data_IF_233165420309
#
_entry.id   IF_233165420309
#
_cell.length_a   1.000
_cell.length_b   1.000
_cell.length_c   1.000
_cell.angle_alpha   90.00
_cell.angle_beta   90.00
_cell.angle_gamma   90.00
#
_symmetry.space_group_name_H-M   'P 1'
#
loop_
_entity.id
_entity.type
_entity.pdbx_description
1 polymer ?
#
# COMPACT_ATOMS: atom_id res chain seq x y z
N UNK A 1 -13.02 -9.04 5.17
CA UNK A 1 -11.61 -8.68 4.98
C UNK A 1 -12.42 -6.97 4.57
N UNK A 2 -11.65 -5.71 5.24
CA UNK A 2 -12.13 -4.48 5.17
C UNK A 2 -11.37 -3.27 5.18
N UNK A 3 -11.87 -2.91 3.93
CA UNK A 3 -11.17 -1.68 3.24
C UNK A 3 -11.51 -0.37 3.87
N UNK A 4 -10.08 0.40 4.26
CA UNK A 4 -10.00 1.41 4.84
C UNK A 4 -9.18 3.15 4.30
N UNK A 5 -10.28 4.16 4.20
CA UNK A 5 -9.34 4.78 3.50
C UNK A 5 -8.51 5.80 4.96
N UNK A 6 -7.52 6.52 4.64
CA UNK A 6 -7.37 7.52 5.51
C UNK A 6 -6.74 7.24 6.81
N UNK A 7 -6.59 5.72 6.93
CA UNK A 7 -5.92 5.07 8.62
C UNK A 7 -5.26 5.46 8.83
N UNK A 8 -5.03 6.04 10.31
CA UNK A 8 -3.39 6.00 10.96
C UNK A 8 -3.27 4.48 11.47
N UNK A 9 -1.94 4.18 10.60
CA UNK A 9 -0.98 2.82 11.40
C UNK A 9 0.08 3.20 12.13
N UNK A 10 0.30 2.26 13.30
CA UNK A 10 1.39 1.86 13.95
C UNK A 10 2.30 1.25 12.90
N UNK A 11 3.56 2.10 12.12
CA UNK A 11 4.57 1.35 11.53
C UNK A 11 6.27 1.40 12.42
N UNK A 12 5.83 1.99 13.42
CA UNK A 12 7.12 1.38 14.55
C UNK A 12 6.27 1.67 15.46
N UNK A 13 6.93 1.27 16.86
CA UNK A 13 6.44 1.89 18.09
C UNK A 13 6.64 3.53 18.27
N UNK A 14 7.39 4.12 17.92
CA UNK A 14 7.53 6.16 17.83
C UNK A 14 6.70 6.19 16.37
N UNK A 15 6.44 5.61 15.04
CA UNK A 15 5.63 6.05 14.02
C UNK A 15 4.49 5.74 13.56
N UNK A 16 4.07 6.60 13.38
CA UNK A 16 2.56 6.24 12.57
C UNK A 16 2.34 7.17 11.04
N UNK A 17 2.10 6.01 10.34
CA UNK A 17 1.64 6.61 8.70
C UNK A 17 0.34 6.41 8.42
N UNK A 18 -0.11 7.02 7.48
CA UNK A 18 -1.34 7.12 6.83
C UNK A 18 -1.30 6.62 5.17
N UNK A 19 -1.94 5.67 4.98
CA UNK A 19 -1.87 5.20 3.75
C UNK A 19 -3.14 5.96 3.35
N UNK A 20 -3.23 5.88 2.15
CA UNK A 20 -5.05 6.34 1.13
C UNK A 20 -5.36 5.45 1.46
N UNK A 21 -5.18 4.19 1.21
CA UNK A 21 -6.21 2.77 1.52
C UNK A 21 -5.66 1.99 2.05
N UNK A 22 -6.29 0.67 2.86
CA UNK A 22 -5.12 -0.21 3.35
C UNK A 22 -6.73 -1.11 3.50
N UNK A 23 -6.32 -2.67 3.39
CA UNK A 23 -7.08 -3.80 3.58
C UNK A 23 -6.58 -4.65 4.55
N UNK A 24 -7.16 -4.84 5.64
CA UNK A 24 -7.46 -5.94 6.61
C UNK A 24 -7.94 -7.13 5.78
N UNK A 25 -7.20 -8.72 6.69
CA UNK A 25 -7.97 -9.55 6.17
C UNK A 25 -9.23 -9.95 7.24
N UNK A 26 -8.77 -8.92 8.30
CA UNK A 26 -9.37 -8.97 9.94
C UNK A 26 -9.59 -7.58 10.46
N UNK A 27 -10.90 -7.09 10.89
CA UNK A 27 -11.15 -6.08 10.91
C UNK A 27 -10.10 -5.50 11.98
N UNK A 28 -9.30 -4.85 12.15
CA UNK A 28 -8.57 -4.58 13.65
C UNK A 28 -9.58 -3.93 14.56
N UNK A 29 -8.97 -4.07 15.62
CA UNK A 29 -10.12 -3.82 17.03
C UNK A 29 -8.92 -2.73 17.97
N UNK A 30 -7.83 -2.38 16.83
CA UNK A 30 -7.24 -1.05 17.66
C UNK A 30 -7.42 0.45 16.86
N UNK A 31 -7.74 1.15 17.88
CA UNK A 31 -7.96 2.96 16.85
C UNK A 31 -6.69 2.84 16.51
N UNK A 32 -5.60 2.75 16.20
CA UNK A 32 -4.25 3.10 15.78
C UNK A 32 -3.99 1.99 15.55
N UNK A 33 -4.17 0.78 15.09
CA UNK A 33 -3.49 -0.63 14.22
C UNK A 33 -1.89 -0.88 14.39
N UNK A 34 -1.11 -1.54 15.08
CA UNK A 34 0.12 -2.05 15.14
C UNK A 34 -0.23 -3.14 14.53
N UNK A 35 -1.23 -4.26 14.44
CA UNK A 35 -1.31 -4.99 13.72
C UNK A 35 -1.09 -4.32 11.78
N UNK A 36 -0.65 -5.60 10.51
CA UNK A 36 -0.17 -4.89 9.70
C UNK A 36 -1.55 -5.29 8.24
N UNK A 37 -2.02 -3.99 7.98
CA UNK A 37 -2.91 -4.78 7.08
C UNK A 37 -2.10 -5.77 5.84
N UNK A 38 -2.98 -6.22 5.14
CA UNK A 38 -2.56 -7.10 4.19
C UNK A 38 -2.25 -6.26 2.98
N UNK A 39 -2.51 -5.37 2.20
CA UNK A 39 -2.46 -4.19 1.36
C UNK A 39 -2.19 -2.85 1.93
N UNK A 40 -1.50 -1.81 1.73
CA UNK A 40 -1.34 -0.67 1.20
C UNK A 40 -1.25 0.13 -0.03
N UNK A 41 -2.39 0.72 -0.15
CA UNK A 41 -2.65 1.52 -1.28
C UNK A 41 -2.41 3.08 -1.52
N UNK A 42 -0.85 3.83 -2.08
CA UNK A 42 -0.29 4.77 -2.25
C UNK A 42 -1.07 5.61 -3.09
N UNK A 43 -1.49 6.68 -3.72
CA UNK A 43 -1.80 7.07 -4.74
C UNK A 43 -0.72 8.76 -5.03
N UNK A 44 0.06 8.91 -6.07
CA UNK A 44 1.00 9.57 -5.49
C UNK A 44 0.65 11.00 -5.89
N UNK A 45 0.74 12.16 -5.20
CA UNK A 45 0.53 13.44 -5.46
C UNK A 45 2.21 14.54 -6.18
N UNK A 46 1.60 15.53 -7.07
CA UNK A 46 2.99 16.02 -7.50
C UNK A 46 4.11 16.41 -6.33
N UNK A 47 3.23 16.58 -5.51
CA UNK A 47 4.47 16.60 -4.26
C UNK A 47 5.33 15.88 -4.30
N UNK A 48 5.00 14.55 -3.96
CA UNK A 48 5.44 13.43 -3.32
C UNK A 48 6.89 13.32 -4.15
N UNK A 49 8.02 13.00 -3.49
CA UNK A 49 9.38 12.57 -3.65
C UNK A 49 9.53 11.44 -4.05
N UNK A 50 10.63 10.85 -4.78
CA UNK A 50 10.60 9.40 -4.38
C UNK A 50 11.30 8.79 -3.55
N UNK A 51 12.18 9.66 -3.09
CA UNK A 51 12.82 9.10 -1.54
C UNK A 51 11.79 9.43 -0.33
N UNK A 52 10.87 10.07 -0.25
CA UNK A 52 10.37 10.48 1.02
C UNK A 52 8.76 8.25 0.33
N UNK A 53 8.92 8.20 -0.61
CA UNK A 53 7.80 6.83 -1.15
C UNK A 53 8.48 6.15 -0.94
N UNK A 54 10.01 5.60 -1.05
CA UNK A 54 10.78 4.63 -0.63
C UNK A 54 10.65 4.37 0.33
N UNK A 55 10.68 5.47 1.40
CA UNK A 55 10.89 5.00 2.78
C UNK A 55 9.39 4.75 3.11
N UNK A 56 8.30 5.40 2.88
CA UNK A 56 6.93 4.81 3.46
C UNK A 56 6.67 3.38 2.83
N UNK A 57 6.80 3.15 1.95
CA UNK A 57 6.87 1.60 1.18
C UNK A 57 7.93 0.51 2.26
N UNK A 58 8.84 1.00 2.69
CA UNK A 58 9.83 0.72 3.31
C UNK A 58 9.60 -0.11 4.96
N UNK A 59 8.37 1.31 5.40
CA UNK A 59 8.18 1.32 6.75
C UNK A 59 6.85 -0.17 6.73
N UNK A 60 6.23 0.06 5.53
CA UNK A 60 5.24 -0.40 5.47
C UNK A 60 5.26 -2.42 5.22
N UNK A 61 6.03 -2.11 4.22
CA UNK A 61 6.73 -3.93 4.44
C UNK A 61 7.68 -4.38 5.44
N UNK A 62 8.50 -3.32 6.58
CA UNK A 62 9.03 -3.53 7.37
C UNK A 62 8.07 -4.19 8.78
N UNK A 63 6.89 -3.44 8.44
CA UNK A 63 5.79 -3.82 9.73
C UNK A 63 5.12 -5.10 9.42
N UNK A 64 5.13 -5.32 8.58
CA UNK A 64 4.57 -6.84 7.85
C UNK A 64 3.76 -6.49 6.99
N UNK A 65 3.19 -5.39 6.19
CA UNK A 65 2.48 -5.53 5.30
C UNK A 65 2.73 -6.54 4.37
N UNK A 66 1.85 -6.98 3.38
CA UNK A 66 1.94 -8.32 2.52
C UNK A 66 2.47 -7.75 0.93
N UNK A 67 1.81 -6.50 0.93
CA UNK A 67 1.95 -5.70 -0.53
C UNK A 67 1.66 -4.60 -0.38
N UNK A 68 2.64 -3.67 -0.91
CA UNK A 68 1.87 -1.69 -1.26
C UNK A 68 1.97 -1.56 -2.90
N UNK A 69 0.74 -1.46 -3.36
CA UNK A 69 0.64 -0.19 -4.17
C UNK A 69 0.64 0.66 -4.51
N UNK A 70 1.63 1.32 -5.64
CA UNK A 70 1.67 3.23 -5.66
C UNK A 70 1.19 3.05 -7.26
N UNK A 71 0.40 4.16 -7.19
CA UNK A 71 -0.20 4.59 -8.57
C UNK A 71 0.08 5.88 -8.52
N UNK A 72 0.29 6.19 -9.60
CA UNK A 72 0.61 7.86 -10.20
C UNK A 72 -0.20 8.45 -11.27
N UNK A 73 -1.34 9.42 -10.76
CA UNK A 73 -1.79 9.38 -12.07
C UNK A 73 -1.55 10.34 -13.04
N UNK A 74 -0.29 11.23 -12.70
CA UNK A 74 0.78 11.65 -13.53
C UNK A 74 0.51 11.53 -14.84
N UNK A 75 1.91 10.36 -14.73
CA UNK A 75 2.32 9.29 -15.48
C UNK A 75 1.76 8.41 -16.26
N UNK A 76 0.25 7.89 -14.95
CA UNK A 76 -0.49 6.38 -15.47
C UNK A 76 0.58 5.65 -15.31
N UNK A 77 1.37 5.81 -14.63
CA UNK A 77 2.07 4.63 -13.88
C UNK A 77 1.82 3.68 -12.59
N UNK A 78 1.82 2.55 -11.97
CA UNK A 78 1.66 1.93 -11.20
C UNK A 78 2.76 0.87 -10.75
N UNK A 79 2.97 0.22 -9.92
CA UNK A 79 3.72 -0.28 -8.83
C UNK A 79 3.64 -0.88 -7.68
N UNK A 80 4.16 -2.51 -7.79
CA UNK A 80 3.95 -3.20 -6.63
C UNK A 80 5.07 -3.55 -5.80
N UNK A 81 4.99 -3.51 -4.87
CA UNK A 81 6.23 -4.16 -4.18
C UNK A 81 5.78 -5.51 -3.05
N UNK A 82 6.72 -5.98 -2.86
CA UNK A 82 6.86 -6.77 -1.14
C UNK A 82 7.61 -7.11 -0.74
N UNK A 83 7.80 -7.98 0.38
CA UNK A 83 9.39 -7.88 1.15
C UNK A 83 10.08 -8.64 -0.09
N UNK A 84 9.95 -9.67 -0.80
CA UNK A 84 10.53 -10.28 -0.95
C UNK A 84 10.73 -9.72 -2.80
N UNK A 85 10.56 -8.50 -3.11
CA UNK A 85 10.42 -8.09 -4.63
C UNK A 85 10.42 -6.57 -4.30
N UNK A 86 11.72 -5.83 -4.20
CA UNK A 86 11.62 -4.40 -4.49
C UNK A 86 10.09 -3.95 -5.30
N UNK A 87 10.00 -2.56 -5.70
CA UNK A 87 8.90 -1.91 -6.18
C UNK A 87 9.60 -2.27 -7.99
N UNK A 88 8.27 -2.59 -8.61
CA UNK A 88 8.41 -2.96 -10.28
C UNK A 88 7.03 -2.55 -10.86
N UNK A 89 6.92 -2.06 -11.74
CA UNK A 89 6.25 -1.60 -12.41
C UNK A 89 5.02 -2.72 -12.82
N UNK A 90 4.28 -2.61 -12.93
CA UNK A 90 2.79 -3.27 -13.26
C UNK A 90 2.38 -2.60 -14.65
N UNK A 91 2.35 -3.73 -15.57
CA UNK A 91 1.97 -3.37 -16.95
C UNK A 91 1.21 -4.25 -17.63
N UNK A 92 1.21 -5.40 -17.07
CA UNK A 92 -0.40 -6.28 -17.20
C UNK A 92 -2.13 -5.48 -17.72
N UNK A 93 -2.17 -4.41 -16.59
CA UNK A 93 -3.03 -3.53 -16.57
C UNK A 93 -4.11 -4.32 -15.30
N UNK A 94 -3.41 -5.02 -14.70
CA UNK A 94 -4.28 -5.56 -13.53
C UNK A 94 -3.71 -5.49 -12.38
N UNK A 95 -3.49 -5.15 -10.98
CA UNK A 95 -2.95 -5.12 -9.71
C UNK A 95 -3.35 -7.10 -9.11
N UNK A 96 -2.82 -7.42 -8.71
CA UNK A 96 -2.72 -8.91 -8.45
C UNK A 96 -1.96 -9.00 -6.86
N UNK A 97 -2.88 -9.62 -5.78
CA UNK A 97 -1.87 -10.58 -4.81
C UNK A 97 -2.10 -11.26 -4.72
N UNK A 98 -1.06 -11.87 -3.59
CA UNK A 98 -1.32 -13.95 -3.44
C UNK A 98 -1.67 -13.72 -1.94
N UNK A 99 -2.12 -15.04 -1.66
CA UNK A 99 -2.26 -15.48 -0.10
C UNK A 99 -3.38 -14.03 0.62
N UNK A 100 -4.16 -13.85 0.35
CA UNK A 100 -5.24 -14.32 -1.00
C UNK A 100 -5.01 -13.25 -1.78
N UNK A 101 -5.31 -13.88 -3.15
CA UNK A 101 -5.22 -13.40 -4.88
C UNK A 101 -6.58 -12.36 -4.47
N UNK A 102 -6.26 -11.25 -4.59
CA UNK A 102 -6.93 -10.05 -5.17
C UNK A 102 -6.64 -9.16 -6.25
N UNK A 103 -7.65 -9.02 -6.95
CA UNK A 103 -7.16 -8.26 -8.13
C UNK A 103 -7.67 -7.13 -8.23
N UNK A 104 -7.31 -6.00 -8.65
CA UNK A 104 -7.93 -4.92 -8.96
C UNK A 104 -7.37 -4.11 -10.66
N UNK A 105 -8.17 -3.78 -11.44
CA UNK A 105 -7.98 -3.62 -13.00
C UNK A 105 -7.80 -2.38 -12.47
N UNK A 106 -6.94 -1.62 -13.70
CA UNK A 106 -6.39 -0.31 -13.29
C UNK A 106 -7.49 0.57 -14.41
N UNK A 107 -7.99 -0.08 -15.00
CA UNK A 107 -8.89 0.80 -16.00
C UNK A 107 -10.09 1.80 -15.10
N UNK A 108 -10.42 2.98 -15.05
CA UNK A 108 -10.93 3.67 -13.85
C UNK A 108 -10.41 4.33 -12.88
N UNK A 109 -9.11 3.79 -12.62
CA UNK A 109 -8.57 4.08 -12.00
C UNK A 109 -7.16 5.51 -11.90
N UNK A 110 -6.71 4.94 -13.32
CA UNK A 110 -6.04 6.18 -14.01
C UNK A 110 -6.66 6.88 -14.71
#
# INVERSE_FOLDING_TARGET
>A
MRVVTELRIRVTPGRVRIPDLCVFLTDPQQRVPSTPPFLCIEILSPEDRMSRLEVRINDYLTMGVGTVWVLDPETRQVFTATAAEGPREVKTGVFRTESPAVEMPLTGIL
#
